data_IF_862132312094
#
_entry.id   IF_862132312094
#
_cell.length_a   1.000
_cell.length_b   1.000
_cell.length_c   1.000
_cell.angle_alpha   90.00
_cell.angle_beta   90.00
_cell.angle_gamma   90.00
#
_symmetry.space_group_name_H-M   'P 1'
#
loop_
_entity.id
_entity.type
_entity.pdbx_description
1 polymer ?
#
# COMPACT_ATOMS: atom_id res chain seq x y z
N UNK A 1 19.64 -15.84 -0.16
CA UNK A 1 18.37 -15.43 0.35
C UNK A 1 18.20 -13.80 0.64
N UNK A 2 19.12 -13.32 1.32
CA UNK A 2 19.22 -11.39 1.35
C UNK A 2 18.88 -10.90 0.30
N UNK A 3 20.04 -11.01 -1.05
CA UNK A 3 19.72 -10.56 -1.90
C UNK A 3 18.36 -10.42 -2.76
N UNK A 4 17.68 -11.79 -2.57
CA UNK A 4 16.54 -11.69 -3.31
C UNK A 4 15.40 -11.55 -2.53
N UNK A 5 15.42 -10.86 -1.07
CA UNK A 5 15.02 -10.14 -0.03
C UNK A 5 15.35 -8.41 -0.29
N UNK A 6 16.12 -8.48 -0.29
CA UNK A 6 16.64 -6.72 -0.72
C UNK A 6 15.65 -6.37 -1.98
N UNK A 7 15.73 -6.94 -3.13
CA UNK A 7 15.38 -6.59 -4.27
C UNK A 7 14.15 -6.92 -4.30
N UNK A 8 13.59 -7.88 -3.34
CA UNK A 8 11.76 -8.06 -3.28
C UNK A 8 11.16 -6.75 -2.58
N UNK A 9 12.07 -6.39 -1.40
CA UNK A 9 11.70 -4.92 -0.53
C UNK A 9 11.47 -3.74 -1.11
N UNK A 10 12.93 -3.76 -2.10
CA UNK A 10 13.04 -2.91 -3.31
C UNK A 10 11.59 -2.20 -4.10
N UNK A 11 11.11 -3.20 -4.94
CA UNK A 11 10.24 -3.47 -5.71
C UNK A 11 8.83 -3.06 -4.56
N UNK A 12 8.65 -3.66 -3.76
CA UNK A 12 7.61 -3.47 -2.72
C UNK A 12 7.45 -1.72 -2.44
N UNK A 13 8.49 -1.19 -1.68
CA UNK A 13 8.54 0.02 -1.81
C UNK A 13 8.28 0.97 -2.34
N UNK A 14 8.28 0.42 -3.62
CA UNK A 14 8.35 1.65 -4.95
C UNK A 14 6.66 1.32 -5.28
N UNK A 15 6.47 0.26 -4.89
CA UNK A 15 4.97 -0.13 -5.78
C UNK A 15 4.11 0.75 -4.23
N UNK A 16 4.22 0.45 -3.15
CA UNK A 16 3.23 1.16 -1.90
C UNK A 16 3.42 2.61 -1.84
N UNK A 17 4.79 3.34 -2.04
CA UNK A 17 5.30 4.11 -1.48
C UNK A 17 5.43 5.31 -2.77
N UNK A 18 4.58 5.22 -3.78
CA UNK A 18 4.44 5.90 -4.90
C UNK A 18 3.14 6.59 -5.13
N UNK A 19 3.02 7.76 -4.55
CA UNK A 19 1.85 8.83 -4.94
C UNK A 19 0.94 8.75 -5.90
N UNK A 20 1.34 8.94 -7.04
CA UNK A 20 0.49 8.65 -8.30
C UNK A 20 0.96 7.43 -9.29
N UNK A 21 0.72 6.66 -8.95
CA UNK A 21 0.58 5.21 -9.90
C UNK A 21 0.20 5.25 -11.24
N UNK A 22 -0.26 6.42 -11.92
CA UNK A 22 -0.43 6.83 -13.09
C UNK A 22 -0.46 7.82 -13.01
N UNK A 23 0.68 9.01 -13.98
CA UNK A 23 0.99 10.26 -13.79
C UNK A 23 -0.16 10.94 -15.47
N UNK A 24 -1.15 11.30 -15.19
CA UNK A 24 -1.53 12.03 -16.16
C UNK A 24 -0.71 12.70 -17.08
N UNK A 25 -0.76 12.46 -17.81
CA UNK A 25 -0.44 13.90 -18.75
C UNK A 25 -1.61 14.60 -19.55
N UNK A 26 -2.17 15.15 -18.48
CA UNK A 26 -2.98 16.60 -18.82
C UNK A 26 -2.75 17.37 -19.80
N UNK A 27 -1.81 17.22 -21.02
CA UNK A 27 -1.35 17.93 -21.73
C UNK A 27 -1.99 16.79 -23.07
N UNK A 28 -1.88 15.37 -22.90
CA UNK A 28 -2.25 14.82 -24.13
C UNK A 28 -3.76 15.02 -24.00
N UNK A 29 -4.41 15.47 -23.55
CA UNK A 29 -6.17 14.94 -23.53
C UNK A 29 -6.03 17.00 -24.08
N UNK A 30 -5.60 18.01 -24.02
CA UNK A 30 -6.23 19.33 -24.24
C UNK A 30 -6.74 19.42 -25.74
N UNK A 31 -6.36 18.20 -26.46
CA UNK A 31 -7.06 18.08 -28.22
C UNK A 31 -8.57 17.58 -28.03
N UNK A 32 -8.69 17.16 -26.80
CA UNK A 32 -10.20 15.87 -27.07
C UNK A 32 -11.58 17.39 -26.99
N UNK A 33 -12.60 16.78 -27.68
CA UNK A 33 -13.48 18.23 -27.49
C UNK A 33 -14.44 17.69 -26.61
N UNK A 34 -13.71 16.54 -25.58
CA UNK A 34 -14.67 16.28 -24.63
C UNK A 34 -14.57 16.46 -23.05
N UNK A 35 -13.46 17.89 -22.88
CA UNK A 35 -12.61 17.90 -21.53
C UNK A 35 -13.49 17.07 -20.15
N UNK A 36 -14.68 17.17 -20.12
CA UNK A 36 -15.54 17.11 -18.71
C UNK A 36 -15.68 15.17 -19.11
N UNK A 37 -15.60 14.39 -20.02
CA UNK A 37 -15.89 13.69 -20.17
C UNK A 37 -14.55 12.41 -19.88
N UNK A 38 -13.33 12.80 -20.24
CA UNK A 38 -12.28 12.36 -19.99
C UNK A 38 -11.38 12.70 -18.70
N UNK A 39 -12.28 13.61 -17.89
CA UNK A 39 -11.97 13.66 -16.25
C UNK A 39 -12.63 13.14 -15.82
N UNK A 40 -14.23 12.61 -16.06
CA UNK A 40 -14.65 11.43 -16.02
C UNK A 40 -14.49 10.41 -15.55
N UNK A 41 -13.86 9.81 -17.03
CA UNK A 41 -13.20 8.72 -17.13
C UNK A 41 -11.65 8.48 -16.77
N UNK A 42 -11.62 9.39 -16.34
CA UNK A 42 -10.14 9.12 -15.54
C UNK A 42 -10.46 8.63 -13.88
N UNK A 43 -10.92 10.00 -13.50
CA UNK A 43 -11.82 9.62 -12.06
C UNK A 43 -12.17 8.19 -12.02
N UNK A 44 -13.10 7.72 -12.75
CA UNK A 44 -13.40 6.18 -12.53
C UNK A 44 -12.47 5.62 -12.68
N UNK A 45 -11.58 5.30 -13.49
CA UNK A 45 -9.90 4.53 -14.12
C UNK A 45 -9.50 4.40 -12.68
N UNK A 46 -9.24 5.64 -11.81
CA UNK A 46 -8.48 5.87 -10.85
C UNK A 46 -9.21 4.60 -9.73
N UNK A 47 -10.51 5.46 -9.63
CA UNK A 47 -11.56 4.63 -8.14
C UNK A 47 -11.26 2.99 -8.05
N UNK A 48 -11.18 2.89 -9.76
CA UNK A 48 -11.70 1.10 -9.79
C UNK A 48 -10.06 0.51 -9.37
N UNK A 49 -9.38 1.36 -10.10
CA UNK A 49 -7.61 0.55 -10.20
C UNK A 49 -6.79 1.14 -8.66
N UNK A 50 -7.28 1.71 -8.16
CA UNK A 50 -7.06 1.99 -6.97
C UNK A 50 -6.91 1.23 -6.08
N UNK A 51 -8.17 0.71 -5.52
CA UNK A 51 -8.64 -0.64 -4.93
C UNK A 51 -7.12 -1.94 -5.13
N UNK A 52 -7.44 -2.01 -6.52
CA UNK A 52 -7.00 -3.31 -6.90
C UNK A 52 -5.29 -3.28 -6.41
N UNK A 53 -4.69 -2.00 -6.68
CA UNK A 53 -3.14 -2.06 -6.64
C UNK A 53 -2.73 -2.50 -4.60
N UNK A 54 -4.05 -1.60 -4.15
CA UNK A 54 -3.66 -1.60 -2.45
C UNK A 54 -4.19 -2.90 -2.12
N UNK A 55 -5.22 -3.67 -2.88
CA UNK A 55 -5.02 -5.07 -2.84
C UNK A 55 -3.74 -5.69 -3.03
N UNK A 56 -3.36 -5.56 -4.44
CA UNK A 56 -2.44 -6.24 -4.36
C UNK A 56 -1.23 -6.20 -3.58
N UNK A 57 -0.59 -5.20 -3.15
CA UNK A 57 0.53 -4.48 -1.93
C UNK A 57 0.02 -5.08 -0.79
N UNK A 58 -1.51 -5.21 -0.21
CA UNK A 58 -1.42 -5.35 0.51
C UNK A 58 -1.56 -7.33 0.57
N UNK A 59 -1.47 -7.65 -0.23
CA UNK A 59 -1.84 -9.36 -0.39
C UNK A 59 -0.04 -9.69 -0.32
N UNK A 60 0.38 -8.35 -0.95
CA UNK A 60 2.24 -9.14 -1.27
C UNK A 60 2.86 -9.35 0.30
N UNK A 61 2.44 -8.19 0.87
CA UNK A 61 3.07 -7.86 2.02
C UNK A 61 2.68 -8.96 3.66
N UNK A 62 1.27 -9.04 2.97
CA UNK A 62 0.61 -9.94 4.06
C UNK A 62 1.34 -11.44 4.08
N UNK A 63 1.26 -11.57 2.68
CA UNK A 63 2.00 -12.98 2.33
C UNK A 63 3.50 -13.29 2.69
N UNK A 64 3.88 -12.09 2.80
CA UNK A 64 5.28 -11.87 3.20
C UNK A 64 5.57 -12.03 4.43
N UNK A 65 4.54 -11.26 5.42
CA UNK A 65 4.72 -11.66 6.85
C UNK A 65 4.56 -12.84 7.17
N UNK A 66 3.13 -13.71 6.90
CA UNK A 66 3.24 -15.20 6.80
C UNK A 66 4.55 -15.93 6.91
N UNK A 67 4.94 -15.64 5.97
CA UNK A 67 6.32 -16.22 5.88
C UNK A 67 6.94 -16.32 7.10
N UNK A 68 7.34 -14.64 7.18
CA UNK A 68 8.54 -14.41 8.36
C UNK A 68 8.38 -14.50 9.80
N UNK A 69 6.63 -14.08 10.57
CA UNK A 69 6.30 -13.96 11.29
C UNK A 69 5.94 -15.69 12.10
N UNK A 70 5.89 -15.81 13.46
CA UNK A 70 6.00 -16.56 14.12
C UNK A 70 4.25 -16.31 15.13
N UNK A 71 2.77 -15.17 14.70
CA UNK A 71 2.20 -14.52 14.77
C UNK A 71 0.56 -15.41 14.33
N UNK A 72 -0.27 -15.16 14.90
CA UNK A 72 -1.26 -15.38 14.31
C UNK A 72 -1.66 -14.63 13.29
N UNK A 73 -2.72 -15.11 12.20
CA UNK A 73 -2.68 -15.40 11.14
C UNK A 73 -3.74 -13.76 11.27
N UNK A 74 -4.48 -13.52 12.43
CA UNK A 74 -5.27 -12.12 12.39
C UNK A 74 -4.76 -10.91 13.01
N UNK A 75 -3.12 -11.22 13.79
CA UNK A 75 -2.37 -10.36 13.84
C UNK A 75 -1.29 -9.89 12.91
N UNK A 76 -1.49 -10.83 11.86
CA UNK A 76 -0.40 -10.67 10.89
C UNK A 76 -1.39 -9.97 9.75
N UNK A 77 -2.27 -10.05 9.58
CA UNK A 77 -3.12 -8.82 8.73
C UNK A 77 -3.45 -7.71 8.95
N UNK A 78 -3.50 -7.41 10.86
CA UNK A 78 -3.27 -6.42 10.74
C UNK A 78 -2.59 -5.68 10.90
N UNK A 79 -1.19 -6.22 11.29
CA UNK A 79 0.09 -5.70 11.19
C UNK A 79 0.42 -5.35 9.25
N UNK A 80 0.00 -5.90 8.28
CA UNK A 80 0.18 -5.58 6.95
C UNK A 80 -0.72 -4.42 6.67
N UNK A 81 -1.66 -4.51 7.34
CA UNK A 81 -2.78 -3.01 6.97
C UNK A 81 -2.26 -1.76 7.70
N UNK A 82 -1.95 -2.33 8.95
CA UNK A 82 -1.17 -0.89 9.41
C UNK A 82 0.00 -0.15 8.79
N UNK A 83 0.69 -0.71 8.72
CA UNK A 83 2.17 -0.54 7.23
C UNK A 83 1.59 -0.19 5.99
N UNK A 84 0.28 -0.59 5.24
CA UNK A 84 0.13 0.15 3.88
C UNK A 84 -0.41 0.99 4.46
N UNK A 85 -1.41 1.06 5.36
CA UNK A 85 -1.82 2.57 5.83
C UNK A 85 -1.11 3.68 6.08
N UNK A 86 0.14 3.02 7.12
CA UNK A 86 0.62 4.14 7.46
C UNK A 86 1.74 4.75 6.26
N UNK A 87 2.10 3.72 5.48
CA UNK A 87 3.06 4.64 4.16
C UNK A 87 1.89 5.04 3.29
N UNK A 88 0.95 5.14 3.21
CA UNK A 88 0.19 5.39 2.40
C UNK A 88 0.02 6.82 2.88
N UNK A 89 -0.43 6.84 4.03
CA UNK A 89 -0.34 8.70 4.62
C UNK A 89 1.02 9.29 4.31
N UNK A 90 1.84 8.88 4.81
CA UNK A 90 3.16 9.17 4.53
C UNK A 90 3.17 9.73 3.18
N UNK A 91 3.14 8.98 2.50
CA UNK A 91 3.30 9.61 0.55
C UNK A 91 2.23 11.02 0.35
N UNK A 92 1.54 11.46 1.37
CA UNK A 92 0.87 12.49 1.30
C UNK A 92 1.58 13.63 1.94
N UNK A 93 3.00 13.81 2.84
CA UNK A 93 3.14 14.58 3.20
C UNK A 93 3.67 15.34 2.14
N UNK A 94 3.79 16.91 2.08
CA UNK A 94 4.01 17.82 1.15
C UNK A 94 5.74 17.22 0.89
N UNK A 95 6.14 17.94 -0.27
CA UNK A 95 7.92 18.00 -0.48
C UNK A 95 8.16 16.27 -0.24
N UNK A 96 8.43 15.74 0.80
CA UNK A 96 9.01 14.68 1.21
C UNK A 96 8.53 13.27 1.49
N UNK A 97 6.98 13.38 0.92
CA UNK A 97 6.00 12.11 1.69
C UNK A 97 6.49 11.07 0.92
N UNK A 98 7.27 10.62 -0.37
CA UNK A 98 7.25 9.94 -1.30
C UNK A 98 8.51 9.50 -0.73
N UNK A 99 9.46 10.40 -0.57
CA UNK A 99 10.76 9.79 -0.12
C UNK A 99 10.90 9.83 1.34
N UNK A 100 10.24 10.05 2.01
CA UNK A 100 9.91 8.97 3.46
C UNK A 100 9.16 7.76 3.59
N UNK A 101 8.10 8.14 3.09
CA UNK A 101 7.38 6.40 3.04
C UNK A 101 7.86 5.42 1.91
N UNK A 102 8.80 5.57 1.07
CA UNK A 102 10.05 4.37 0.58
C UNK A 102 10.62 4.42 1.73
N UNK A 103 11.23 5.32 2.45
CA UNK A 103 12.57 4.98 3.76
C UNK A 103 11.90 4.18 4.85
N UNK A 104 10.65 4.11 5.34
CA UNK A 104 9.34 3.63 6.28
C UNK A 104 9.05 2.11 5.81
N UNK A 105 8.95 2.43 4.95
CA UNK A 105 8.37 1.01 3.92
C UNK A 105 10.09 -0.06 3.92
N UNK A 106 11.17 0.80 3.67
CA UNK A 106 12.23 -0.35 3.33
C UNK A 106 12.75 -0.54 5.19
N UNK A 107 12.64 0.04 6.02
CA UNK A 107 13.38 -0.11 7.79
C UNK A 107 12.42 -0.67 8.16
N UNK A 108 10.76 -0.45 7.85
CA UNK A 108 9.69 -1.77 8.38
C UNK A 108 10.38 -3.20 8.12
N UNK A 109 9.95 -3.26 6.44
CA UNK A 109 10.25 -4.94 5.96
C UNK A 109 11.63 -4.96 6.57
N UNK A 110 12.77 -4.47 6.71
CA UNK A 110 14.12 -4.80 7.16
C UNK A 110 14.01 -5.43 8.73
N UNK A 111 13.46 -4.32 9.57
CA UNK A 111 13.81 -4.40 11.43
C UNK A 111 12.47 -5.85 11.03
N UNK A 112 11.52 -6.35 10.33
CA UNK A 112 10.21 -7.13 10.79
C UNK A 112 11.43 -8.55 10.23
N UNK A 113 12.33 -8.70 9.31
CA UNK A 113 13.08 -9.63 8.42
C UNK A 113 14.02 -9.86 9.79
N UNK A 114 14.47 -9.07 10.48
CA UNK A 114 16.20 -8.80 11.19
C UNK A 114 15.03 -9.85 12.70
N UNK A 115 13.74 -9.72 13.38
CA UNK A 115 13.03 -9.90 14.23
C UNK A 115 12.87 -11.29 13.87
N UNK A 116 12.41 -11.84 12.74
CA UNK A 116 12.70 -13.12 12.59
C UNK A 116 12.95 -13.83 12.57
N UNK A 117 14.76 -13.38 11.87
CA UNK A 117 15.79 -14.16 11.24
C UNK A 117 16.30 -14.67 13.02
N UNK A 118 15.77 -13.47 13.96
CA UNK A 118 16.77 -13.45 15.61
C UNK A 118 15.40 -14.78 16.31
N UNK A 119 14.24 -15.03 15.66
CA UNK A 119 13.54 -15.45 16.63
C UNK A 119 13.51 -17.43 16.06
N UNK A 120 13.71 -18.45 17.12
CA UNK A 120 13.41 -19.84 16.89
C UNK A 120 12.35 -20.09 16.04
N UNK A 121 13.18 -21.23 15.10
CA UNK A 121 12.23 -21.88 14.11
C UNK A 121 11.51 -20.51 13.29
N UNK A 122 12.41 -19.66 12.96
CA UNK A 122 11.74 -18.77 11.97
C UNK A 122 10.80 -19.68 10.80
N UNK A 123 11.58 -20.98 10.15
CA UNK A 123 10.91 -21.22 8.92
C UNK A 123 10.28 -22.83 9.35
N UNK A 124 9.49 -22.48 9.91
CA UNK A 124 7.83 -23.20 10.03
C UNK A 124 7.23 -23.86 8.66
N UNK A 125 7.26 -24.78 8.37
CA UNK A 125 6.20 -24.95 7.08
C UNK A 125 4.98 -25.48 7.68
N UNK A 126 4.82 -26.58 8.78
CA UNK A 126 3.87 -26.78 8.86
C UNK A 126 2.50 -25.70 9.05
N UNK A 127 3.41 -25.12 10.19
CA UNK A 127 2.50 -23.52 10.78
C UNK A 127 2.39 -22.46 9.14
N UNK A 128 2.71 -22.15 8.11
CA UNK A 128 3.06 -21.89 6.94
C UNK A 128 1.52 -22.33 6.46
N UNK A 129 1.59 -23.59 6.21
CA UNK A 129 0.69 -24.53 5.28
C UNK A 129 -0.89 -24.07 6.32
N UNK A 130 -0.81 -24.50 7.62
CA UNK A 130 -1.43 -24.12 8.63
C UNK A 130 -2.54 -22.50 8.38
N UNK A 131 -1.74 -21.42 8.10
CA UNK A 131 -1.63 -20.44 8.22
C UNK A 131 -2.42 -20.15 6.70
N UNK A 132 -2.14 -20.15 5.57
CA UNK A 132 -2.55 -20.46 4.68
C UNK A 132 -3.98 -20.98 4.44
N UNK A 133 -4.15 -22.19 5.03
CA UNK A 133 -5.63 -23.21 4.69
C UNK A 133 -6.61 -22.05 5.75
N UNK A 134 -6.00 -21.23 6.73
CA UNK A 134 -7.06 -20.43 7.68
C UNK A 134 -7.41 -19.18 6.22
N UNK A 135 -7.02 -18.62 5.62
CA UNK A 135 -7.12 -17.03 4.70
C UNK A 135 -8.40 -17.61 4.34
N UNK A 136 -9.47 -18.12 4.31
CA UNK A 136 -10.27 -18.42 3.77
C UNK A 136 -11.88 -17.95 4.86
N UNK A 137 -11.18 -18.41 5.93
CA UNK A 137 -12.02 -18.37 7.34
C UNK A 137 -12.03 -17.06 7.31
N UNK A 138 -10.75 -16.10 7.52
CA UNK A 138 -10.64 -14.61 8.03
C UNK A 138 -11.04 -13.93 6.65
N UNK A 139 -11.46 -14.21 5.30
CA UNK A 139 -11.82 -13.29 4.08
C UNK A 139 -12.61 -12.14 4.34
N UNK A 140 -13.63 -12.15 5.26
CA UNK A 140 -14.66 -10.80 5.79
C UNK A 140 -13.52 -9.63 6.59
N UNK A 141 -12.65 -10.27 7.34
CA UNK A 141 -11.72 -9.72 7.61
C UNK A 141 -10.44 -8.83 6.90
N UNK A 142 -10.09 -9.50 6.23
CA UNK A 142 -9.53 -8.99 5.15
C UNK A 142 -10.23 -7.95 4.09
N UNK A 143 -11.45 -8.19 3.48
CA UNK A 143 -12.34 -7.18 3.05
C UNK A 143 -12.06 -5.71 3.91
N UNK A 144 -12.30 -6.28 5.43
CA UNK A 144 -12.60 -4.63 6.96
C UNK A 144 -11.71 -3.89 6.21
N UNK A 145 -10.17 -5.01 6.31
CA UNK A 145 -8.65 -3.75 6.17
C UNK A 145 -8.64 -2.86 4.58
N UNK A 146 -8.48 -4.35 3.98
CA UNK A 146 -8.45 -3.36 2.33
C UNK A 146 -9.99 -2.17 2.36
N UNK A 147 -11.56 -1.99 2.85
CA UNK A 147 -12.31 -1.26 2.64
C UNK A 147 -11.60 -0.13 3.61
N UNK A 148 -10.83 -0.32 4.62
CA UNK A 148 -10.46 0.46 5.61
C UNK A 148 -9.06 1.43 4.86
N UNK A 149 -8.67 0.57 4.00
CA UNK A 149 -7.01 1.66 3.78
C UNK A 149 -7.81 2.31 2.32
N UNK A 150 -9.03 1.59 1.84
CA UNK A 150 -9.61 2.51 0.39
C UNK A 150 -10.02 4.02 1.02
N UNK A 151 -10.58 3.94 1.52
CA UNK A 151 -11.84 4.52 2.30
C UNK A 151 -10.52 5.52 2.70
N UNK A 152 -9.30 5.35 3.77
CA UNK A 152 -8.16 6.35 4.32
C UNK A 152 -7.59 7.19 3.14
N UNK A 153 -7.57 5.89 1.86
CA UNK A 153 -6.93 6.63 0.35
C UNK A 153 -7.64 7.88 -0.43
N UNK A 154 -8.81 7.59 -0.11
CA UNK A 154 -9.98 8.62 -0.54
C UNK A 154 -10.18 9.94 0.48
N UNK A 155 -10.10 9.74 1.66
CA UNK A 155 -9.76 10.80 2.27
C UNK A 155 -8.74 11.56 2.45
N UNK A 156 -7.35 11.08 2.19
CA UNK A 156 -6.48 11.53 1.93
C UNK A 156 -5.89 12.46 0.59
N UNK A 157 -6.80 11.78 -0.40
CA UNK A 157 -6.86 12.59 -1.74
C UNK A 157 -7.93 13.97 -1.65
N UNK A 158 -9.23 13.72 -0.90
CA UNK A 158 -9.37 14.59 -0.86
C UNK A 158 -9.06 15.83 -0.03
N UNK A 159 -8.53 15.46 1.29
CA UNK A 159 -7.69 16.49 1.77
C UNK A 159 -6.73 17.51 0.92
N UNK A 160 -5.46 16.84 0.19
CA UNK A 160 -4.99 17.21 -1.07
C UNK A 160 -5.55 18.23 -1.77
N UNK A 161 -6.70 17.91 -2.16
CA UNK A 161 -7.44 18.73 -2.86
C UNK A 161 -7.64 19.84 -2.30
N UNK A 162 -8.50 19.82 -1.11
CA UNK A 162 -8.40 20.99 -0.50
C UNK A 162 -7.49 21.58 -0.09
N UNK A 163 -6.23 21.32 0.39
CA UNK A 163 -4.95 22.16 0.65
C UNK A 163 -4.43 22.84 -1.17
N UNK A 164 -5.10 22.26 -1.88
CA UNK A 164 -4.46 22.97 -3.10
C UNK A 164 -5.20 24.12 -3.67
N UNK A 165 -6.43 24.04 -3.43
CA UNK A 165 -7.57 25.17 -3.50
C UNK A 165 -7.08 26.49 -2.37
N UNK A 166 -6.68 26.13 -1.43
CA UNK A 166 -6.25 26.95 -0.20
C UNK A 166 -5.18 27.59 -0.44
N UNK A 167 -4.02 26.72 -1.12
CA UNK A 167 -2.96 27.44 -1.66
C UNK A 167 -2.72 28.51 -2.71
N UNK A 168 -3.68 27.87 -3.68
CA UNK A 168 -4.07 28.53 -4.97
C UNK A 168 -4.80 30.13 -4.56
N UNK A 169 -5.27 30.11 -3.50
CA UNK A 169 -6.39 31.32 -3.27
C UNK A 169 -5.60 32.61 -2.07
N UNK A 170 -4.19 31.70 -1.46
CA UNK A 170 -3.19 32.67 -0.97
C UNK A 170 -2.17 33.73 -1.84
N UNK A 171 -1.86 33.09 -3.21
CA UNK A 171 -0.93 34.03 -4.34
C UNK A 171 -1.93 34.91 -4.67
#
# INVERSE_FOLDING_TARGET
>A
LMVIYSVFVWKLDRLIATKNIFSLDLNQYNTSKHKLLTIILHFLEYIIILPIIILFTFSVFSIFLILVMQLDLSVILFISAAVVATVRVLTYIPRYGEHLAREIAKLLAFTLLAVALLTPGFFDMERIISNIAKIGNLFGLILNYLLFIVILEILLRFFEFFLGLIELKSE
#
